data_IF_738127526760
#
_entry.id   IF_738127526760
#
_cell.length_a   1.000
_cell.length_b   1.000
_cell.length_c   1.000
_cell.angle_alpha   90.00
_cell.angle_beta   90.00
_cell.angle_gamma   90.00
#
_symmetry.space_group_name_H-M   'P 1'
#
loop_
_entity.id
_entity.type
_entity.pdbx_description
1 polymer ?
#
# COMPACT_ATOMS: atom_id res chain seq x y z
N UNK A 1 47.23 8.48 -39.56
CA UNK A 1 46.32 7.53 -39.22
C UNK A 1 46.12 7.46 -37.37
N UNK A 2 47.63 7.20 -36.99
CA UNK A 2 47.60 6.88 -35.00
C UNK A 2 46.84 8.03 -34.43
N UNK A 3 47.30 8.89 -34.94
CA UNK A 3 46.95 10.46 -34.50
C UNK A 3 45.37 10.90 -34.19
N UNK A 4 45.46 10.87 -35.18
CA UNK A 4 43.50 11.16 -35.64
C UNK A 4 42.61 10.06 -34.69
N UNK A 5 42.68 8.95 -34.93
CA UNK A 5 42.55 7.80 -33.99
C UNK A 5 42.44 8.26 -32.44
N UNK A 6 43.69 8.38 -31.97
CA UNK A 6 43.86 9.26 -30.94
C UNK A 6 42.91 10.08 -30.11
N UNK A 7 42.85 11.17 -31.10
CA UNK A 7 42.30 12.18 -30.89
C UNK A 7 40.57 12.20 -30.88
N UNK A 8 39.87 10.97 -31.14
CA UNK A 8 38.38 10.93 -31.88
C UNK A 8 38.26 9.76 -30.46
N UNK A 9 39.15 8.87 -30.19
CA UNK A 9 38.80 8.31 -28.97
C UNK A 9 38.78 9.45 -27.37
N UNK A 10 39.65 10.25 -27.24
CA UNK A 10 39.34 11.41 -26.37
C UNK A 10 38.40 11.79 -26.33
N UNK A 11 38.12 12.17 -27.52
CA UNK A 11 36.75 13.02 -27.74
C UNK A 11 35.71 12.12 -27.69
N UNK A 12 35.43 11.16 -27.63
CA UNK A 12 34.23 10.03 -27.49
C UNK A 12 34.05 9.99 -25.79
N UNK A 13 35.46 9.73 -25.38
CA UNK A 13 35.57 9.82 -23.54
C UNK A 13 35.18 10.86 -23.20
N UNK A 14 35.13 12.22 -23.62
CA UNK A 14 34.87 13.48 -22.97
C UNK A 14 33.63 13.66 -23.25
N UNK A 15 32.96 12.95 -24.48
CA UNK A 15 31.45 13.31 -25.43
C UNK A 15 30.25 11.99 -24.05
N UNK A 16 31.02 11.26 -23.77
CA UNK A 16 30.00 10.02 -23.11
C UNK A 16 30.44 10.46 -21.30
N UNK A 17 31.61 10.98 -20.60
CA UNK A 17 31.59 11.68 -19.16
C UNK A 17 30.23 13.09 -19.26
N UNK A 18 30.83 13.89 -19.97
CA UNK A 18 29.09 14.91 -20.51
C UNK A 18 27.96 14.60 -20.21
N UNK A 19 27.49 13.10 -20.99
CA UNK A 19 26.78 12.57 -20.50
C UNK A 19 25.89 12.29 -19.49
N UNK A 20 26.86 11.21 -18.83
CA UNK A 20 26.65 10.55 -17.65
C UNK A 20 26.24 11.97 -16.68
N UNK A 21 26.81 13.26 -16.73
CA UNK A 21 26.51 14.19 -15.24
C UNK A 21 25.10 14.96 -15.41
N UNK A 22 24.10 14.45 -17.03
CA UNK A 22 23.04 15.34 -16.72
C UNK A 22 21.75 14.26 -16.22
N UNK A 23 22.41 13.01 -16.54
CA UNK A 23 21.38 12.05 -16.03
C UNK A 23 20.84 11.89 -14.80
N UNK A 24 21.47 12.39 -13.59
CA UNK A 24 20.96 12.59 -12.27
C UNK A 24 20.45 13.58 -11.34
N UNK A 25 19.35 14.07 -11.61
CA UNK A 25 18.62 15.16 -10.79
C UNK A 25 19.02 14.53 -9.35
N UNK A 26 20.09 15.12 -8.97
CA UNK A 26 20.08 15.25 -7.43
C UNK A 26 18.87 15.13 -6.09
N UNK A 27 18.39 13.90 -6.34
CA UNK A 27 16.73 14.49 -5.17
C UNK A 27 16.98 15.25 -4.32
N UNK A 28 16.12 16.04 -4.30
CA UNK A 28 16.65 16.98 -3.09
C UNK A 28 14.92 16.93 -2.09
N UNK A 29 15.04 16.17 -0.97
CA UNK A 29 14.11 16.12 -0.02
C UNK A 29 13.74 17.53 0.37
N UNK A 30 12.15 17.77 0.69
CA UNK A 30 10.89 18.84 0.64
C UNK A 30 11.28 18.72 2.65
N UNK A 31 11.53 19.76 2.96
CA UNK A 31 11.01 20.07 4.71
C UNK A 31 10.34 18.94 5.35
N UNK A 32 9.17 18.70 4.83
CA UNK A 32 7.91 17.70 4.89
C UNK A 32 8.53 16.14 5.01
N UNK A 33 9.14 16.14 4.02
CA UNK A 33 10.13 14.42 4.22
C UNK A 33 11.22 14.08 5.33
N UNK A 34 11.64 15.69 5.31
CA UNK A 34 12.97 15.37 6.18
C UNK A 34 12.18 15.32 7.95
N UNK A 35 11.22 15.94 8.48
CA UNK A 35 10.19 16.19 9.47
C UNK A 35 9.66 14.81 9.40
N UNK A 36 9.22 13.75 8.35
CA UNK A 36 8.26 12.58 8.36
C UNK A 36 9.51 11.96 8.71
N UNK A 37 10.86 11.92 8.11
CA UNK A 37 11.72 10.54 8.61
C UNK A 37 12.43 11.03 9.94
N UNK A 38 12.41 12.10 10.33
CA UNK A 38 12.59 12.37 11.61
C UNK A 38 11.85 11.77 12.83
N UNK A 39 10.55 12.25 12.64
CA UNK A 39 9.27 11.61 13.33
C UNK A 39 9.67 9.70 13.29
N UNK A 40 9.79 9.23 11.72
CA UNK A 40 9.70 7.49 11.75
C UNK A 40 10.92 6.95 12.64
N UNK A 41 11.91 8.00 12.44
CA UNK A 41 13.61 7.47 12.93
C UNK A 41 13.20 7.07 14.37
N UNK A 42 12.06 8.39 15.25
CA UNK A 42 12.11 8.32 16.70
C UNK A 42 11.50 7.64 16.85
N UNK A 43 10.08 7.65 16.04
CA UNK A 43 8.81 6.25 16.42
C UNK A 43 9.20 5.00 16.95
N UNK A 44 10.52 4.61 15.86
CA UNK A 44 10.74 3.05 15.97
C UNK A 44 9.98 2.16 15.66
N UNK A 45 9.17 1.90 16.76
CA UNK A 45 8.10 0.94 17.01
C UNK A 45 6.74 0.73 16.39
N UNK A 46 6.31 -0.34 15.78
CA UNK A 46 4.71 0.51 15.18
C UNK A 46 4.32 -1.23 14.69
N UNK A 47 2.56 -1.18 14.71
CA UNK A 47 2.24 -2.75 14.22
C UNK A 47 1.78 -2.60 12.92
N UNK A 48 2.15 -3.24 12.31
CA UNK A 48 1.91 -4.09 10.86
C UNK A 48 0.67 -4.45 10.87
N UNK A 49 -0.70 -3.97 10.40
CA UNK A 49 -1.75 -5.57 10.53
C UNK A 49 -2.00 -6.04 8.50
N UNK A 50 -1.88 -7.02 8.06
CA UNK A 50 -2.06 -7.17 7.40
C UNK A 50 -3.68 -8.41 7.49
N UNK A 51 -4.81 -7.57 6.84
CA UNK A 51 -6.17 -8.09 6.99
C UNK A 51 -6.58 -7.75 5.87
N UNK A 52 -7.53 -8.76 5.14
CA UNK A 52 -8.35 -8.75 3.88
C UNK A 52 -9.41 -10.18 3.65
N UNK A 53 -10.18 -10.26 2.73
CA UNK A 53 -10.68 -11.16 2.64
C UNK A 53 -9.86 -12.55 2.40
N UNK A 54 -8.46 -12.43 2.19
CA UNK A 54 -7.41 -13.68 1.98
C UNK A 54 -7.61 -14.22 3.62
N UNK A 55 -8.15 -13.50 4.39
CA UNK A 55 -8.18 -13.96 6.26
C UNK A 55 -9.24 -15.09 6.22
N UNK A 56 -9.80 -14.87 4.80
CA UNK A 56 -11.14 -16.14 5.27
C UNK A 56 -10.54 -17.68 4.56
N UNK A 57 -9.91 -17.30 4.00
CA UNK A 57 -9.14 -18.52 3.85
C UNK A 57 -8.01 -19.24 4.75
N UNK A 58 -7.32 -18.45 5.75
CA UNK A 58 -6.48 -19.24 6.44
C UNK A 58 -4.74 -19.50 6.02
N UNK A 59 -4.94 -18.99 4.76
CA UNK A 59 -3.35 -19.65 4.07
C UNK A 59 -2.67 -18.25 3.10
N UNK A 60 -2.96 -17.33 4.27
CA UNK A 60 -1.27 -16.22 4.09
C UNK A 60 -2.49 -15.38 2.69
N UNK A 61 -1.69 -14.50 2.23
CA UNK A 61 -2.01 -13.05 1.83
C UNK A 61 -1.58 -13.35 0.42
N UNK A 62 -1.01 -14.39 0.03
CA UNK A 62 -0.62 -14.88 -1.22
C UNK A 62 -1.35 -16.10 -1.92
N UNK A 63 -2.24 -16.84 -0.61
CA UNK A 63 -2.95 -17.74 -1.55
C UNK A 63 -3.46 -18.12 -2.33
N UNK A 64 -4.45 -16.65 -3.12
CA UNK A 64 -4.98 -16.43 -4.73
C UNK A 64 -3.57 -17.18 -5.92
N UNK A 65 -2.34 -16.30 -5.18
CA UNK A 65 -1.31 -16.89 -6.21
C UNK A 65 -0.67 -18.22 -6.12
N UNK A 66 -0.38 -18.95 -4.83
CA UNK A 66 -0.01 -20.01 -4.72
C UNK A 66 -0.80 -21.03 -5.44
N UNK A 67 -2.07 -20.93 -4.84
CA UNK A 67 -3.27 -21.69 -5.20
C UNK A 67 -3.58 -21.63 -6.73
N UNK A 68 -3.09 -20.63 -7.48
CA UNK A 68 -3.17 -20.25 -8.63
C UNK A 68 -5.31 -20.32 -8.87
N UNK A 69 -5.61 -19.88 -7.84
CA UNK A 69 -7.26 -19.51 -7.66
C UNK A 69 -7.64 -18.40 -8.81
N UNK A 70 -9.00 -18.68 -9.87
CA UNK A 70 -9.11 -18.09 -10.81
C UNK A 70 -9.80 -16.66 -10.21
N UNK A 71 -9.48 -15.55 -10.78
CA UNK A 71 -10.05 -14.23 -10.10
C UNK A 71 -11.56 -14.48 -10.06
N UNK A 72 -12.18 -14.79 -10.98
CA UNK A 72 -14.12 -15.28 -10.88
C UNK A 72 -14.22 -16.12 -9.70
N UNK A 73 -13.66 -17.04 -8.43
CA UNK A 73 -13.99 -17.82 -7.70
C UNK A 73 -13.26 -17.00 -6.40
N UNK A 74 -12.27 -16.11 -6.72
CA UNK A 74 -11.86 -15.38 -5.41
C UNK A 74 -12.58 -14.15 -5.26
N UNK A 75 -13.34 -13.57 -6.00
CA UNK A 75 -14.32 -12.18 -5.81
C UNK A 75 -15.24 -13.25 -4.60
N UNK A 76 -15.42 -14.54 -4.81
CA UNK A 76 -16.78 -14.63 -4.16
C UNK A 76 -16.51 -14.70 -2.69
N UNK A 77 -15.50 -14.51 -2.05
CA UNK A 77 -15.14 -14.17 -0.57
C UNK A 77 -15.73 -13.44 -0.16
N UNK A 78 -15.51 -11.76 -0.61
CA UNK A 78 -16.45 -10.96 0.06
C UNK A 78 -17.68 -11.07 0.83
N UNK A 79 -18.32 -12.12 0.42
CA UNK A 79 -19.71 -12.71 0.91
C UNK A 79 -19.50 -13.18 2.14
N UNK A 80 -18.54 -14.19 2.29
CA UNK A 80 -17.88 -14.81 3.32
C UNK A 80 -17.53 -13.84 4.34
N UNK A 81 -16.91 -12.41 4.28
CA UNK A 81 -16.29 -11.48 5.03
C UNK A 81 -16.84 -10.88 6.05
N UNK A 82 -17.46 -10.97 6.96
CA UNK A 82 -18.26 -10.35 7.65
C UNK A 82 -17.28 -10.38 9.89
N UNK A 83 -16.30 -9.01 9.52
CA UNK A 83 -15.96 -9.00 10.84
C UNK A 83 -16.74 -9.02 12.06
N UNK A 84 -17.62 -9.33 12.51
CA UNK A 84 -18.79 -8.69 13.88
C UNK A 84 -17.88 -8.38 14.86
N UNK A 85 -16.56 -8.43 14.92
CA UNK A 85 -15.83 -9.01 16.53
C UNK A 85 -14.66 -7.80 15.92
N UNK A 86 -14.71 -6.83 15.21
CA UNK A 86 -13.62 -5.66 14.79
C UNK A 86 -14.50 -5.11 15.82
N UNK A 87 -13.23 -4.34 16.61
CA UNK A 87 -13.06 -3.42 17.58
C UNK A 87 -11.91 -2.46 17.34
N UNK A 88 -12.17 -1.18 16.47
CA UNK A 88 -10.98 -0.02 16.81
C UNK A 88 -10.10 0.30 18.23
N UNK A 89 -10.90 0.20 18.57
CA UNK A 89 -10.64 0.90 20.07
C UNK A 89 -9.83 -0.13 21.11
N UNK A 90 -10.15 -1.26 21.20
CA UNK A 90 -9.26 -2.43 21.28
C UNK A 90 -8.15 -2.64 20.74
N UNK A 91 -7.90 -2.28 19.47
CA UNK A 91 -6.75 -2.90 18.64
C UNK A 91 -5.71 -1.84 18.49
N UNK A 92 -6.33 -0.24 18.98
CA UNK A 92 -5.65 1.41 19.12
C UNK A 92 -5.07 1.13 20.56
N UNK A 93 -5.99 0.70 21.52
CA UNK A 93 -5.55 0.05 23.23
C UNK A 93 -4.36 -0.37 22.87
N UNK A 94 -4.57 -1.48 22.53
CA UNK A 94 -3.69 -2.71 22.51
C UNK A 94 -2.26 -2.29 22.41
N UNK A 95 -2.03 -1.82 20.65
CA UNK A 95 -0.77 -0.89 20.31
C UNK A 95 -0.82 -0.42 21.39
N UNK A 96 -1.26 0.96 21.97
CA UNK A 96 -0.16 1.40 22.64
C UNK A 96 0.07 1.11 24.22
N UNK A 97 -0.91 0.48 24.68
CA UNK A 97 -0.59 -0.42 25.80
C UNK A 97 0.92 -0.96 25.52
N UNK A 98 1.29 -1.72 24.44
CA UNK A 98 2.25 -2.30 24.09
C UNK A 98 3.66 -1.32 23.38
N UNK A 99 3.09 -0.31 23.84
CA UNK A 99 4.47 1.14 23.46
C UNK A 99 4.17 1.37 22.01
N UNK A 100 3.76 0.91 21.10
CA UNK A 100 4.07 1.15 19.61
C UNK A 100 3.30 2.51 19.41
N UNK A 101 4.11 3.33 18.38
CA UNK A 101 3.97 4.57 18.27
C UNK A 101 3.08 4.89 16.94
N UNK A 102 2.70 3.94 15.83
CA UNK A 102 2.03 3.76 14.58
C UNK A 102 1.59 2.22 14.54
N UNK A 103 0.48 2.82 13.96
CA UNK A 103 -0.63 1.58 13.18
C UNK A 103 -0.23 1.74 11.43
N UNK A 104 0.30 0.39 10.88
CA UNK A 104 -0.03 0.36 9.12
C UNK A 104 -0.86 -0.91 9.44
N UNK A 105 -1.69 -0.45 8.50
CA UNK A 105 -2.57 -1.39 8.24
C UNK A 105 -2.71 -1.53 6.33
N UNK A 106 -2.82 -2.90 5.63
CA UNK A 106 -3.02 -2.75 4.14
C UNK A 106 -4.95 -2.39 4.01
N UNK A 107 -4.54 -1.03 3.34
CA UNK A 107 -5.61 -0.76 2.85
C UNK A 107 -6.01 -1.27 1.23
N UNK A 108 -5.40 -1.76 0.81
CA UNK A 108 -5.48 -2.72 -0.38
C UNK A 108 -4.08 -3.66 -0.70
N UNK A 109 -4.76 -4.88 -0.38
CA UNK A 109 -3.78 -6.13 -0.90
C UNK A 109 -3.12 -6.12 -2.02
N UNK A 110 -2.20 -7.22 -2.50
CA UNK A 110 -2.07 -7.84 -4.08
C UNK A 110 -3.20 -8.34 -5.20
N UNK A 111 -4.18 -8.78 -3.87
CA UNK A 111 -5.36 -9.27 -4.23
C UNK A 111 -6.78 -8.00 -4.71
N UNK A 112 -6.27 -7.02 -4.97
CA UNK A 112 -7.23 -5.68 -5.13
C UNK A 112 -8.12 -5.71 -4.33
N UNK A 113 -8.61 -6.29 -3.36
CA UNK A 113 -9.51 -5.89 -2.64
C UNK A 113 -9.20 -4.21 -1.58
N UNK A 114 -10.17 -3.57 -1.70
CA UNK A 114 -10.22 -2.55 -0.74
C UNK A 114 -10.55 -2.74 0.52
N UNK A 115 -10.11 -2.48 1.74
CA UNK A 115 -10.66 -2.33 2.74
C UNK A 115 -11.23 -0.90 3.44
N UNK A 116 -11.52 -0.19 2.39
CA UNK A 116 -12.17 1.12 2.41
C UNK A 116 -13.20 1.23 1.50
N UNK A 117 -14.20 2.59 1.77
CA UNK A 117 -15.04 2.80 0.42
C UNK A 117 -14.55 3.35 -0.41
N UNK A 118 -14.25 2.72 -1.31
CA UNK A 118 -13.56 2.85 -3.03
C UNK A 118 -14.29 3.95 -3.99
N UNK A 119 -14.36 5.46 -4.37
CA UNK A 119 -14.80 5.88 -5.14
C UNK A 119 -14.67 5.31 -6.70
N UNK A 120 -13.62 4.17 -6.65
CA UNK A 120 -13.09 3.99 -7.86
C UNK A 120 -14.21 2.59 -8.42
N UNK A 121 -13.54 1.64 -7.49
CA UNK A 121 -14.43 0.84 -7.56
C UNK A 121 -15.24 -0.20 -6.92
N UNK A 122 -16.10 -1.15 -6.81
CA UNK A 122 -17.05 -1.83 -6.45
C UNK A 122 -16.16 -2.77 -5.35
N UNK A 123 -15.11 -3.16 -5.70
CA UNK A 123 -14.42 -4.29 -5.09
C UNK A 123 -13.64 -4.11 -3.74
N UNK A 124 -14.66 -3.69 -3.14
CA UNK A 124 -14.60 -3.35 -1.51
C UNK A 124 -15.23 -3.71 -0.64
N UNK A 125 -14.67 -3.71 0.98
CA UNK A 125 -15.14 -4.29 2.01
C UNK A 125 -16.86 -3.10 2.32
N UNK A 126 -16.98 -2.14 1.83
CA UNK A 126 -18.39 -1.81 1.89
C UNK A 126 -19.74 -2.08 0.91
N UNK A 127 -19.29 -2.31 -0.12
CA UNK A 127 -19.65 -2.76 -1.52
C UNK A 127 -19.74 -4.17 -1.76
N UNK A 128 -18.95 -5.11 -0.97
CA UNK A 128 -19.23 -6.41 -1.69
C UNK A 128 -19.27 -7.63 -0.41
N UNK A 129 -19.40 -6.78 0.83
CA UNK A 129 -19.01 -7.76 2.05
C UNK A 129 -20.51 -7.50 2.79
N UNK A 130 -20.81 -8.41 3.69
CA UNK A 130 -22.28 -8.07 4.67
C UNK A 130 -21.67 -7.10 5.92
N UNK A 131 -20.61 -6.63 6.26
CA UNK A 131 -20.22 -5.62 6.99
C UNK A 131 -20.67 -4.17 6.54
N UNK A 132 -20.45 -4.09 5.31
CA UNK A 132 -20.77 -2.57 4.99
C UNK A 132 -20.74 -1.37 5.67
N UNK A 133 -18.88 -1.35 6.15
CA UNK A 133 -18.60 -0.46 6.78
C UNK A 133 -17.08 -0.20 7.07
N UNK A 134 -16.91 0.74 6.43
CA UNK A 134 -15.49 1.37 6.31
C UNK A 134 -14.47 1.20 7.43
N UNK A 135 -13.76 -0.03 7.30
CA UNK A 135 -12.95 -0.45 8.74
C UNK A 135 -11.32 0.29 8.49
N UNK A 136 -11.02 1.11 7.51
CA UNK A 136 -9.87 2.01 7.83
C UNK A 136 -10.47 3.05 8.42
N UNK A 137 -11.35 3.93 8.08
CA UNK A 137 -11.93 4.98 8.80
C UNK A 137 -11.74 4.50 10.38
N UNK A 138 -12.67 3.91 10.36
CA UNK A 138 -13.08 3.74 11.65
C UNK A 138 -12.34 3.45 12.57
N UNK A 139 -10.67 2.43 12.22
CA UNK A 139 -9.51 2.65 12.65
C UNK A 139 -8.61 4.18 12.79
N UNK A 140 -8.88 4.93 11.38
CA UNK A 140 -7.87 6.19 11.51
C UNK A 140 -8.51 7.19 12.18
N UNK A 141 -10.01 7.44 12.26
CA UNK A 141 -10.69 7.99 13.09
C UNK A 141 -10.83 7.78 14.85
N UNK A 142 -10.15 6.27 15.37
CA UNK A 142 -9.67 5.91 16.74
C UNK A 142 -8.01 6.37 17.13
N UNK A 143 -7.21 6.24 16.07
CA UNK A 143 -6.00 6.64 16.11
C UNK A 143 -5.62 7.78 16.51
N UNK A 144 -7.00 8.90 15.73
CA UNK A 144 -6.50 10.33 15.99
C UNK A 144 -6.60 10.42 17.60
N UNK A 145 -8.00 9.84 18.02
CA UNK A 145 -8.66 9.88 19.01
C UNK A 145 -7.31 10.03 20.22
N UNK A 146 -6.36 8.36 19.96
CA UNK A 146 -5.81 8.02 21.07
C UNK A 146 -4.50 8.66 20.83
N UNK A 147 -4.13 9.66 20.37
CA UNK A 147 -2.85 9.95 19.50
C UNK A 147 -1.72 9.15 18.92
N UNK A 148 -2.49 8.07 17.98
CA UNK A 148 -1.34 6.68 17.87
C UNK A 148 -1.68 7.53 16.07
N UNK A 149 -0.27 7.11 15.42
CA UNK A 149 -0.06 7.52 13.93
C UNK A 149 -0.61 6.88 13.25
N UNK A 150 -1.67 7.13 11.99
CA UNK A 150 -2.11 5.73 11.30
C UNK A 150 -1.19 6.11 9.98
N UNK A 151 -1.27 4.45 9.49
CA UNK A 151 -0.15 4.15 8.25
C UNK A 151 -1.00 3.78 7.58
N UNK A 152 -1.16 3.78 5.79
CA UNK A 152 -1.98 2.89 5.07
C UNK A 152 -1.21 2.24 4.16
N UNK A 153 -0.96 0.76 4.10
CA UNK A 153 -0.29 0.41 2.68
C UNK A 153 -1.29 -0.20 1.94
N UNK A 154 -0.47 0.37 0.82
CA UNK A 154 -1.34 0.28 -0.50
C UNK A 154 -0.86 -0.44 -1.62
N UNK A 155 -0.75 -1.81 -1.75
CA UNK A 155 0.19 -2.27 -2.92
C UNK A 155 -0.28 -2.14 -4.50
N UNK A 156 0.61 -1.61 -5.23
CA UNK A 156 -0.07 -1.33 -6.52
C UNK A 156 -0.62 -2.61 -7.61
N UNK A 157 -1.61 -3.09 -6.75
CA UNK A 157 -1.87 -4.62 -7.77
C UNK A 157 -2.02 -3.79 -9.44
N UNK A 158 -1.64 -4.45 -10.08
CA UNK A 158 -2.06 -4.98 -11.26
C UNK A 158 -3.14 -6.03 -12.05
N UNK A 159 -3.22 -6.45 -11.55
CA UNK A 159 -4.63 -7.06 -11.54
C UNK A 159 -5.85 -7.14 -11.45
N UNK A 160 -6.29 -6.25 -11.23
CA UNK A 160 -7.50 -4.83 -11.66
C UNK A 160 -7.12 -4.33 -10.73
N UNK A 161 -8.23 -3.22 -10.51
CA UNK A 161 -9.12 -2.02 -9.89
C UNK A 161 -10.47 -2.78 -10.40
N UNK A 162 -11.35 -2.92 -9.47
CA UNK A 162 -12.67 -3.53 -10.11
C UNK A 162 -13.25 -2.58 -10.67
N UNK A 163 -14.74 -3.03 -11.67
CA UNK A 163 -14.99 -2.16 -12.45
C UNK A 163 -15.37 -0.92 -12.10
N UNK A 164 -14.99 0.37 -12.57
CA UNK A 164 -15.50 1.59 -11.99
C UNK A 164 -16.60 1.85 -11.57
N UNK A 165 -16.64 2.37 -9.99
CA UNK A 165 -18.07 3.11 -9.89
C UNK A 165 -18.31 3.98 -10.39
N UNK A 166 -19.84 3.75 -10.94
CA UNK A 166 -20.37 4.64 -12.55
C UNK A 166 -19.87 4.43 -13.59
N UNK A 167 -19.26 3.40 -14.14
CA UNK A 167 -18.84 3.62 -15.65
C UNK A 167 -19.68 2.18 -16.14
N UNK A 168 -20.87 2.97 -16.58
CA UNK A 168 -21.52 2.51 -17.98
C UNK A 168 -20.72 1.63 -18.80
N UNK A 169 -21.05 0.46 -18.86
CA UNK A 169 -20.59 -0.38 -19.81
C UNK A 169 -20.99 0.24 -21.56
N UNK A 170 -19.72 0.83 -22.56
CA UNK A 170 -20.41 1.21 -23.77
C UNK A 170 -19.02 0.37 -24.21
#
# INVERSE_FOLDING_TARGET
MRRVLAILAVSLIALAAIVRASAQTRYQPSAANLAAREWFQNARFGLFVHWGVYSVLGDGEWVMNNRKIPIADYEKLPAQFNPVMFDPVEWVALAKAAGMKYITITSKHHDGFAMFDSKISDYDVVDRTPYKKDVLKALADECHKQGISTRLLCWRCRVRAGPPKGGHHR
#
